data_IF_678019783792
#
_entry.id   IF_678019783792
#
_cell.length_a   1.000
_cell.length_b   1.000
_cell.length_c   1.000
_cell.angle_alpha   90.00
_cell.angle_beta   90.00
_cell.angle_gamma   90.00
#
_symmetry.space_group_name_H-M   'P 1'
#
loop_
_entity.id
_entity.type
_entity.pdbx_description
1 polymer ?
#
# COMPACT_ATOMS: atom_id res chain seq x y z
N UNK A 1 11.06 14.41 -9.80
CA UNK A 1 9.49 15.12 -9.82
C UNK A 1 8.96 15.64 -10.80
N UNK A 2 8.34 14.58 -11.45
CA UNK A 2 7.77 14.57 -12.82
C UNK A 2 7.08 13.32 -13.26
N UNK A 3 5.64 13.08 -13.38
CA UNK A 3 4.65 11.89 -14.15
C UNK A 3 3.40 12.12 -14.38
N UNK A 4 2.85 10.85 -14.27
CA UNK A 4 1.60 10.74 -14.89
C UNK A 4 0.88 9.81 -14.10
N UNK A 5 -0.58 9.68 -13.17
CA UNK A 5 -0.95 8.55 -12.65
C UNK A 5 -1.27 7.29 -13.67
N UNK A 6 -0.63 6.03 -12.89
CA UNK A 6 -0.96 5.27 -13.59
C UNK A 6 -1.86 4.57 -13.84
N UNK A 7 -2.22 3.73 -14.59
CA UNK A 7 -3.75 2.78 -14.98
C UNK A 7 -3.71 1.64 -13.85
N UNK A 8 -4.82 1.30 -13.05
CA UNK A 8 -5.07 0.33 -12.61
C UNK A 8 -4.49 -1.48 -13.12
N UNK A 9 -3.59 -1.96 -12.66
CA UNK A 9 -2.85 -2.86 -13.11
C UNK A 9 -1.62 -2.85 -13.97
N UNK A 10 -1.13 -1.65 -14.09
CA UNK A 10 -0.32 -1.19 -15.35
C UNK A 10 1.05 -1.81 -14.71
N UNK A 11 1.10 -1.98 -13.08
CA UNK A 11 2.33 -2.19 -12.80
C UNK A 11 2.21 -3.24 -11.45
N UNK A 12 1.87 -4.47 -12.18
CA UNK A 12 0.73 -5.74 -11.04
C UNK A 12 1.88 -6.20 -10.00
N UNK A 13 3.07 -5.86 -9.66
CA UNK A 13 3.76 -6.30 -8.85
C UNK A 13 3.45 -5.25 -7.88
N UNK A 14 3.53 -4.25 -8.11
CA UNK A 14 3.43 -2.91 -7.34
C UNK A 14 2.75 -3.12 -5.95
N UNK A 15 3.24 -3.22 -4.55
CA UNK A 15 2.40 -3.78 -3.24
C UNK A 15 2.41 -2.50 -2.77
N UNK A 16 1.69 -1.74 -1.90
CA UNK A 16 1.53 -1.32 -0.74
C UNK A 16 1.65 -1.76 1.15
N UNK A 17 2.37 -1.26 1.27
CA UNK A 17 2.60 -1.52 2.92
C UNK A 17 1.59 -0.85 3.87
N UNK A 18 0.88 -1.29 4.27
CA UNK A 18 0.25 -0.35 5.69
C UNK A 18 0.73 -0.85 7.00
N UNK A 19 0.42 0.01 8.00
CA UNK A 19 0.58 -0.48 9.34
C UNK A 19 -0.59 0.29 10.51
N UNK A 20 -0.81 -0.58 11.59
CA UNK A 20 -2.11 -0.31 12.18
C UNK A 20 -1.17 0.83 13.20
N UNK A 21 -2.29 1.48 13.47
CA UNK A 21 -1.90 2.36 14.58
C UNK A 21 -2.12 2.31 16.01
N UNK A 22 -1.10 2.90 16.90
CA UNK A 22 -1.11 2.49 18.08
C UNK A 22 -2.24 2.74 18.97
N UNK A 23 -2.92 3.75 18.38
CA UNK A 23 -4.06 4.33 19.31
C UNK A 23 -5.78 3.56 18.89
N UNK A 24 -5.31 3.19 17.22
CA UNK A 24 -6.65 2.67 17.07
C UNK A 24 -6.29 1.55 15.81
N UNK A 25 -6.53 0.33 16.59
CA UNK A 25 -6.40 -1.39 15.46
C UNK A 25 -7.11 -1.15 14.17
N UNK A 26 -8.29 -0.49 14.19
CA UNK A 26 -9.10 -0.21 13.15
C UNK A 26 -8.15 0.78 11.99
N UNK A 27 -7.47 1.33 12.19
CA UNK A 27 -6.91 2.55 11.53
C UNK A 27 -5.35 2.43 11.13
N UNK A 28 -5.66 2.22 9.78
CA UNK A 28 -4.04 1.87 8.51
C UNK A 28 -3.62 3.21 8.13
N UNK A 29 -2.24 2.70 8.31
CA UNK A 29 -1.70 4.35 7.57
C UNK A 29 -0.86 3.55 6.52
N UNK A 30 -0.61 4.11 5.32
CA UNK A 30 0.58 3.89 4.15
C UNK A 30 2.00 4.40 5.00
N UNK A 31 2.91 3.06 5.16
CA UNK A 31 4.20 3.05 5.52
C UNK A 31 5.08 3.47 4.50
N UNK A 32 5.14 2.23 3.55
CA UNK A 32 5.74 1.89 2.32
C UNK A 32 5.42 1.43 1.43
N UNK A 33 6.57 1.70 -0.04
CA UNK A 33 6.12 0.34 -1.40
C UNK A 33 6.57 -0.84 -1.02
N UNK A 34 6.43 -1.79 -1.59
CA UNK A 34 6.96 -3.42 -2.01
C UNK A 34 6.70 -3.80 -3.63
N UNK A 35 7.71 -4.62 -3.73
CA UNK A 35 7.36 -5.48 -5.39
C UNK A 35 7.04 -6.83 -4.56
N UNK A 36 6.41 -7.44 -5.73
CA UNK A 36 5.30 -9.47 -5.40
C UNK A 36 6.68 -10.35 -5.72
N UNK A 37 7.48 -10.26 -5.54
CA UNK A 37 8.85 -11.23 -5.90
C UNK A 37 8.46 -12.93 -6.20
N UNK A 38 7.23 -13.15 -5.81
CA UNK A 38 6.54 -14.62 -5.45
C UNK A 38 5.03 -14.98 -4.88
N UNK A 39 4.55 -15.87 -5.23
CA UNK A 39 3.07 -15.70 -4.98
C UNK A 39 2.74 -15.44 -3.17
N UNK A 40 3.67 -15.50 -2.46
CA UNK A 40 3.43 -15.08 -1.15
C UNK A 40 4.59 -14.57 -0.57
N UNK A 41 5.41 -13.84 -1.47
CA UNK A 41 6.55 -13.03 -1.11
C UNK A 41 6.85 -11.65 -1.41
N UNK A 42 6.91 -10.67 -0.71
CA UNK A 42 6.77 -9.05 -1.20
C UNK A 42 8.12 -8.71 -0.69
N UNK A 43 9.18 -8.09 -1.85
CA UNK A 43 10.46 -7.20 -1.33
C UNK A 43 9.90 -6.30 -1.03
N UNK A 44 10.77 -5.26 0.02
CA UNK A 44 10.69 -4.24 0.59
C UNK A 44 11.80 -3.54 1.28
N UNK A 45 12.20 -2.60 1.69
CA UNK A 45 13.28 -1.77 2.21
C UNK A 45 13.57 -2.56 3.83
N UNK A 46 14.74 -2.97 4.46
CA UNK A 46 15.03 -3.42 5.57
C UNK A 46 14.48 -2.20 6.75
N UNK A 47 14.64 -1.37 5.85
CA UNK A 47 13.85 -0.22 6.98
C UNK A 47 12.37 0.15 7.36
N UNK A 48 11.82 -0.75 6.51
CA UNK A 48 10.26 -0.26 6.18
C UNK A 48 9.56 -1.50 7.57
N UNK A 49 10.24 -2.79 7.24
CA UNK A 49 10.01 -4.14 8.36
C UNK A 49 10.32 -4.10 9.61
N UNK A 50 11.62 -3.33 10.15
CA UNK A 50 11.66 -2.85 11.90
C UNK A 50 10.79 -2.34 12.54
N UNK A 51 9.79 -1.52 12.25
CA UNK A 51 9.01 -0.81 12.45
C UNK A 51 7.17 -1.32 12.61
N UNK A 52 7.34 -2.42 12.02
CA UNK A 52 5.69 -2.88 11.63
C UNK A 52 5.76 -4.31 12.44
N UNK A 53 5.01 -4.17 13.95
CA UNK A 53 4.67 -5.56 14.03
C UNK A 53 3.18 -6.02 13.50
N UNK A 54 2.71 -5.40 12.90
CA UNK A 54 1.85 -5.88 11.86
C UNK A 54 1.85 -5.78 10.54
N UNK A 55 2.72 -5.93 9.36
CA UNK A 55 1.92 -5.58 8.18
C UNK A 55 0.45 -6.04 7.18
N UNK A 56 -0.30 -5.12 7.33
CA UNK A 56 -1.59 -5.44 6.48
C UNK A 56 -1.28 -5.61 4.79
N UNK A 57 -1.32 -6.79 4.14
CA UNK A 57 -1.14 -6.85 3.00
C UNK A 57 -2.31 -6.31 2.04
N UNK A 58 -2.89 -5.42 1.65
CA UNK A 58 -4.41 -5.63 0.92
C UNK A 58 -3.82 -6.24 -0.31
N UNK A 59 -4.02 -7.42 -1.15
CA UNK A 59 -4.10 -7.61 -2.45
C UNK A 59 -5.10 -7.36 -3.20
N UNK A 60 -5.46 -5.81 -3.32
CA UNK A 60 -6.80 -5.36 -3.88
C UNK A 60 -5.79 -4.81 -5.55
N UNK A 61 -5.87 -6.07 -6.41
CA UNK A 61 -5.90 -5.78 -7.75
C UNK A 61 -7.45 -6.62 -7.99
N UNK A 62 -8.37 -6.64 -8.22
CA UNK A 62 -9.89 -6.69 -9.24
C UNK A 62 -11.16 -5.56 -8.83
N UNK A 63 -10.70 -4.86 -9.66
CA UNK A 63 -12.08 -4.49 -9.96
C UNK A 63 -13.15 -3.53 -9.28
N UNK A 64 -12.74 -2.84 -8.05
CA UNK A 64 -13.55 -2.22 -7.77
C UNK A 64 -13.48 -0.49 -7.14
N UNK A 65 -13.66 0.62 -8.21
CA UNK A 65 -13.37 1.59 -8.29
C UNK A 65 -13.90 2.34 -6.83
N UNK A 66 -13.12 2.33 -5.96
CA UNK A 66 -13.39 3.25 -4.67
C UNK A 66 -12.95 4.32 -5.09
N UNK A 67 -13.42 5.92 -5.42
CA UNK A 67 -12.84 6.85 -5.38
C UNK A 67 -12.21 7.27 -4.41
N UNK A 68 -10.99 7.60 -4.97
CA UNK A 68 -10.35 7.94 -3.36
C UNK A 68 -11.49 9.61 -3.21
N UNK A 69 -12.00 9.62 -2.45
CA UNK A 69 -12.29 10.60 -1.89
C UNK A 69 -11.94 12.01 -1.59
N UNK A 70 -11.46 12.77 -2.57
CA UNK A 70 -11.25 14.38 -2.24
C UNK A 70 -11.53 14.65 -1.16
N UNK A 71 -11.61 13.92 0.25
CA UNK A 71 -11.69 15.13 0.89
C UNK A 71 -11.00 16.54 1.32
N UNK A 72 -10.65 16.79 0.41
CA UNK A 72 -10.89 18.62 1.04
C UNK A 72 -9.44 19.17 1.53
N UNK A 73 -8.73 19.94 0.58
CA UNK A 73 -8.43 21.49 1.36
C UNK A 73 -8.07 22.24 -0.08
N UNK A 74 -9.20 22.80 -0.26
CA UNK A 74 -9.50 24.04 -1.39
C UNK A 74 -9.02 24.41 -2.66
#
# INVERSE_FOLDING_TARGET
MGGEESLPGRWPWMAAIFQQSKENRTDLFFTCGGSLIGPRHILTAAHCSYLSRFVYLERRCSGLHTPMEKERST
#
